data_IF_334560991097
#
_entry.id   IF_334560991097
#
_cell.length_a   1.000
_cell.length_b   1.000
_cell.length_c   1.000
_cell.angle_alpha   90.00
_cell.angle_beta   90.00
_cell.angle_gamma   90.00
#
_symmetry.space_group_name_H-M   'P 1'
#
loop_
_entity.id
_entity.type
_entity.pdbx_description
1 polymer ?
#
# COMPACT_ATOMS: atom_id res chain seq x y z
N UNK A 1 -12.01 1.15 4.75
CA UNK A 1 -11.71 1.21 3.10
C UNK A 1 -12.81 0.22 2.34
N UNK A 2 -13.56 0.38 1.64
CA UNK A 2 -14.63 -0.58 1.61
C UNK A 2 -15.25 -0.52 0.07
N UNK A 3 -14.12 -1.05 -0.55
CA UNK A 3 -14.46 -1.55 -1.83
C UNK A 3 -13.88 -2.41 -2.62
N UNK A 4 -14.32 -3.34 -3.37
CA UNK A 4 -13.63 -4.46 -4.40
C UNK A 4 -13.07 -3.49 -5.03
N UNK A 5 -11.22 -3.86 -4.67
CA UNK A 5 -9.86 -3.07 -5.72
C UNK A 5 -9.57 -3.84 -6.86
N UNK A 6 -10.20 -4.45 -7.44
CA UNK A 6 -10.16 -5.41 -8.65
C UNK A 6 -10.88 -5.03 -9.90
N UNK A 7 -11.69 -3.88 -9.81
CA UNK A 7 -12.41 -3.45 -10.84
C UNK A 7 -12.23 -1.73 -10.87
N UNK A 8 -11.98 -1.07 -12.17
CA UNK A 8 -11.43 0.10 -12.29
C UNK A 8 -13.02 1.46 -11.69
N UNK A 9 -13.82 0.72 -11.62
CA UNK A 9 -15.39 1.57 -11.49
C UNK A 9 -15.40 1.73 -9.45
N UNK A 10 -14.80 1.08 -8.66
CA UNK A 10 -14.42 1.30 -7.69
C UNK A 10 -13.56 2.08 -7.30
N UNK A 11 -12.57 3.16 -7.68
CA UNK A 11 -11.73 3.45 -7.62
C UNK A 11 -12.64 4.82 -7.87
N UNK A 12 -13.42 5.16 -8.91
CA UNK A 12 -14.51 6.04 -9.66
C UNK A 12 -15.43 6.56 -8.63
N UNK A 13 -15.98 5.16 -7.78
CA UNK A 13 -16.50 5.64 -6.44
C UNK A 13 -15.75 6.08 -5.15
N UNK A 14 -14.31 6.30 -4.94
CA UNK A 14 -13.41 6.37 -4.15
C UNK A 14 -13.67 7.43 -4.45
N UNK A 15 -13.15 8.10 -5.55
CA UNK A 15 -13.17 9.92 -5.85
C UNK A 15 -13.98 10.77 -4.88
N UNK A 16 -15.16 10.83 -4.65
CA UNK A 16 -16.50 11.47 -4.07
C UNK A 16 -15.26 11.54 -2.17
N UNK A 17 -14.97 10.48 -2.09
CA UNK A 17 -14.58 10.00 -0.58
C UNK A 17 -13.02 10.66 -0.47
N UNK A 18 -12.44 10.44 -1.01
CA UNK A 18 -10.62 11.10 -1.68
C UNK A 18 -11.13 12.78 -1.44
N UNK A 19 -12.10 13.18 -2.39
CA UNK A 19 -11.83 14.51 -2.54
C UNK A 19 -12.68 15.23 -1.01
N UNK A 20 -13.29 14.80 -0.16
CA UNK A 20 -14.37 14.98 0.95
C UNK A 20 -12.94 15.27 2.00
N UNK A 21 -11.94 13.69 1.97
CA UNK A 21 -11.09 14.08 2.57
C UNK A 21 -10.18 15.53 2.50
N UNK A 22 -9.84 15.43 1.07
CA UNK A 22 -8.72 16.40 0.47
C UNK A 22 -9.17 18.03 0.48
N UNK A 23 -10.71 18.25 0.79
CA UNK A 23 -11.10 19.54 1.09
C UNK A 23 -11.09 20.01 2.59
N UNK A 24 -11.05 18.77 3.36
CA UNK A 24 -11.15 19.05 4.93
C UNK A 24 -12.51 18.91 5.23
N UNK A 25 -13.40 18.24 4.69
CA UNK A 25 -14.98 17.64 5.28
C UNK A 25 -14.74 16.83 6.37
N UNK A 26 -14.36 15.66 5.52
CA UNK A 26 -14.34 14.80 6.64
C UNK A 26 -13.56 14.89 7.82
N UNK A 27 -12.30 14.85 7.68
CA UNK A 27 -11.52 15.17 8.81
C UNK A 27 -11.81 16.17 9.62
N UNK A 28 -12.89 16.95 9.37
CA UNK A 28 -13.52 17.84 10.66
C UNK A 28 -14.38 17.03 10.86
N UNK A 29 -15.52 16.58 10.27
CA UNK A 29 -16.84 15.72 10.59
C UNK A 29 -15.71 14.26 11.79
N UNK A 30 -14.51 14.35 11.33
CA UNK A 30 -13.91 13.47 12.38
C UNK A 30 -13.59 13.80 13.84
N UNK A 31 -12.71 14.93 13.57
CA UNK A 31 -12.37 15.42 14.51
C UNK A 31 -13.63 15.84 15.60
N UNK A 32 -14.53 16.46 14.94
CA UNK A 32 -16.12 16.67 15.89
C UNK A 32 -16.68 15.42 16.43
N UNK A 33 -16.46 14.40 15.89
CA UNK A 33 -17.21 13.33 16.76
C UNK A 33 -16.46 12.87 17.70
N UNK A 34 -15.25 12.78 17.50
CA UNK A 34 -14.16 12.12 18.49
C UNK A 34 -13.96 13.23 19.55
N UNK A 35 -14.71 14.06 19.38
CA UNK A 35 -14.03 15.57 20.63
C UNK A 35 -12.85 16.49 20.54
N UNK A 36 -12.26 16.21 19.62
CA UNK A 36 -10.93 16.71 19.38
C UNK A 36 -11.44 17.88 18.79
N UNK A 37 -12.42 18.97 19.73
CA UNK A 37 -12.22 20.32 19.18
C UNK A 37 -11.64 21.49 18.69
N UNK A 38 -10.62 21.14 19.35
CA UNK A 38 -8.85 21.66 18.82
C UNK A 38 -8.77 22.09 17.75
N UNK A 39 -8.34 20.50 17.07
CA UNK A 39 -8.10 20.41 15.56
C UNK A 39 -9.24 20.36 14.69
N UNK A 40 -10.42 20.34 15.12
CA UNK A 40 -11.67 20.87 14.69
C UNK A 40 -11.93 22.41 14.54
N UNK A 41 -11.55 23.00 15.46
CA UNK A 41 -11.27 24.13 15.33
C UNK A 41 -10.07 25.02 14.75
N UNK A 42 -8.65 24.34 14.54
CA UNK A 42 -7.89 25.08 14.01
C UNK A 42 -7.87 24.59 12.39
N UNK A 43 -8.51 23.17 11.83
CA UNK A 43 -8.59 22.83 10.67
C UNK A 43 -9.63 24.05 9.65
N UNK A 44 -11.05 24.20 11.08
CA UNK A 44 -11.94 25.02 10.24
C UNK A 44 -11.93 26.57 9.84
N UNK A 45 -10.52 26.70 11.17
CA UNK A 45 -10.13 28.31 10.63
C UNK A 45 -9.48 28.23 9.47
N UNK A 46 -8.25 27.45 9.23
CA UNK A 46 -7.93 27.43 7.99
C UNK A 46 -8.34 27.35 6.65
N UNK A 47 -9.13 26.27 6.84
CA UNK A 47 -10.49 25.98 5.78
C UNK A 47 -11.14 27.30 5.45
N UNK A 48 -11.53 28.16 6.32
CA UNK A 48 -12.42 29.78 6.24
C UNK A 48 -11.47 30.18 5.56
N UNK A 49 -10.10 30.72 6.28
CA UNK A 49 -9.17 31.60 5.49
C UNK A 49 -9.01 31.22 3.95
N UNK A 50 -8.42 30.07 3.81
CA UNK A 50 -8.37 29.40 2.49
C UNK A 50 -9.32 29.47 1.69
N UNK A 51 -10.76 29.16 1.59
CA UNK A 51 -11.56 29.65 0.95
C UNK A 51 -12.24 30.90 0.58
N UNK A 52 -11.97 31.80 1.70
CA UNK A 52 -12.53 33.18 1.62
C UNK A 52 -11.61 34.09 1.13
N UNK A 53 -10.19 33.76 0.86
CA UNK A 53 -9.18 34.10 0.10
C UNK A 53 -9.38 33.38 -1.72
N UNK A 54 -9.58 32.33 -1.67
CA UNK A 54 -10.24 32.05 -3.25
C UNK A 54 -11.63 32.71 -3.79
N UNK A 55 -12.29 32.66 -2.94
CA UNK A 55 -13.66 33.37 -3.15
C UNK A 55 -13.30 34.84 -3.79
N UNK A 56 -12.46 35.63 -2.52
CA UNK A 56 -12.06 36.83 -3.13
C UNK A 56 -11.14 37.20 -4.48
N UNK A 57 -10.56 36.16 -4.57
CA UNK A 57 -9.69 36.14 -5.85
C UNK A 57 -10.55 35.67 -7.00
N UNK A 58 -11.42 34.88 -7.33
CA UNK A 58 -12.78 35.02 -8.04
C UNK A 58 -13.29 36.44 -8.43
N UNK A 59 -13.78 36.58 -7.08
CA UNK A 59 -14.61 37.62 -7.40
C UNK A 59 -13.55 38.65 -7.87
N UNK A 60 -12.82 38.78 -7.65
CA UNK A 60 -11.41 39.98 -8.82
C UNK A 60 -10.69 39.47 -9.80
N UNK A 61 -10.83 38.36 -10.40
CA UNK A 61 -10.12 37.69 -11.16
C UNK A 61 -11.75 37.52 -12.61
N UNK A 62 -10.98 36.65 -13.51
CA UNK A 62 -12.16 36.29 -14.43
C UNK A 62 -12.59 34.57 -14.12
N UNK A 63 -13.24 34.12 -14.38
CA UNK A 63 -14.29 33.04 -14.17
C UNK A 63 -13.36 31.83 -14.46
N UNK A 64 -12.72 32.55 -15.97
CA UNK A 64 -11.68 31.09 -16.57
C UNK A 64 -10.24 30.90 -16.08
N UNK A 65 -10.09 31.99 -15.49
CA UNK A 65 -8.91 32.16 -14.13
C UNK A 65 -8.53 30.93 -13.21
N UNK A 66 -10.21 31.21 -12.51
CA UNK A 66 -10.56 30.62 -11.27
C UNK A 66 -10.64 29.11 -11.66
N UNK A 67 -11.07 28.37 -12.92
CA UNK A 67 -11.13 27.63 -13.86
C UNK A 67 -9.91 27.05 -13.79
N UNK A 68 -9.16 27.57 -14.27
CA UNK A 68 -7.61 27.14 -14.57
C UNK A 68 -6.73 27.02 -13.36
N UNK A 69 -7.06 27.38 -12.58
CA UNK A 69 -5.79 27.99 -11.69
C UNK A 69 -6.33 27.38 -10.43
N UNK A 70 -7.58 27.34 -10.11
CA UNK A 70 -7.94 26.62 -8.90
C UNK A 70 -8.99 25.63 -9.18
N UNK A 71 -10.20 25.17 -10.05
CA UNK A 71 -10.95 23.87 -10.17
C UNK A 71 -10.29 23.02 -10.87
N UNK A 72 -9.31 23.29 -11.98
CA UNK A 72 -8.94 22.36 -12.71
C UNK A 72 -7.86 21.64 -11.84
N UNK A 73 -6.61 22.50 -11.29
CA UNK A 73 -5.87 21.59 -10.42
C UNK A 73 -6.35 20.97 -9.11
N UNK A 74 -7.48 21.22 -9.07
CA UNK A 74 -8.19 20.84 -7.21
C UNK A 74 -8.60 19.20 -8.57
N UNK A 75 -9.45 19.24 -9.37
CA UNK A 75 -10.08 18.20 -10.13
C UNK A 75 -8.88 17.05 -10.77
N UNK A 76 -7.23 17.01 -10.80
CA UNK A 76 -6.27 17.08 -11.29
C UNK A 76 -5.56 16.13 -9.84
N UNK A 77 -5.77 16.72 -8.63
CA UNK A 77 -5.28 16.13 -7.79
C UNK A 77 -5.73 15.23 -6.83
N UNK A 78 -7.30 15.65 -7.24
CA UNK A 78 -8.11 15.10 -6.07
C UNK A 78 -7.97 13.41 -7.04
N UNK A 79 -7.62 13.67 -8.16
CA UNK A 79 -7.68 12.28 -9.57
C UNK A 79 -6.38 11.30 -9.21
N UNK A 80 -5.26 12.18 -8.96
CA UNK A 80 -3.88 11.91 -9.36
C UNK A 80 -3.57 11.27 -7.77
N UNK A 81 -3.28 12.07 -7.01
CA UNK A 81 -3.08 12.15 -5.48
C UNK A 81 -4.48 11.03 -4.85
N UNK A 82 -5.65 11.15 -5.53
CA UNK A 82 -7.08 10.05 -5.01
C UNK A 82 -5.94 8.64 -5.52
N UNK A 83 -5.36 8.83 -6.81
CA UNK A 83 -5.08 6.89 -7.35
C UNK A 83 -3.91 6.36 -6.73
N UNK A 84 -2.64 7.89 -6.54
CA UNK A 84 -1.41 7.02 -5.30
C UNK A 84 -1.96 6.61 -3.92
N UNK A 85 -2.95 7.66 -3.31
CA UNK A 85 -3.57 7.00 -1.88
C UNK A 85 -4.10 5.79 -1.99
N UNK A 86 -5.22 5.08 -3.14
CA UNK A 86 -5.35 4.27 -3.41
C UNK A 86 -4.87 2.95 -3.59
N UNK A 87 -3.99 3.29 -4.19
CA UNK A 87 -2.72 2.32 -4.67
C UNK A 87 -2.13 1.79 -3.39
N UNK A 88 -1.30 2.96 -2.29
CA UNK A 88 -0.19 2.34 -1.53
C UNK A 88 -1.18 1.99 -0.32
N UNK A 89 -3.08 1.63 -0.79
CA UNK A 89 -3.53 1.29 0.55
C UNK A 89 -4.37 -0.31 -0.14
N UNK A 90 -3.77 -0.75 -1.54
CA UNK A 90 -4.43 -1.13 -1.84
C UNK A 90 -5.03 -2.30 -1.63
N UNK A 91 -4.13 -3.24 -0.90
CA UNK A 91 -4.10 -4.98 -0.94
C UNK A 91 -4.22 -4.82 1.25
N UNK A 92 -5.44 -5.93 1.40
CA UNK A 92 -5.34 -5.99 2.72
C UNK A 92 -5.68 -6.85 2.98
N UNK A 93 -5.11 -7.48 4.70
CA UNK A 93 -5.49 -9.11 4.81
C UNK A 93 -6.87 -9.13 5.38
N UNK A 94 -7.69 -10.21 5.23
CA UNK A 94 -9.20 -10.11 5.65
C UNK A 94 -8.96 -10.55 6.99
N UNK A 95 -7.46 -11.36 7.56
CA UNK A 95 -7.63 -11.42 8.76
C UNK A 95 -6.83 -10.92 9.82
N UNK A 96 -6.12 -9.98 9.53
CA UNK A 96 -5.71 -8.70 10.05
C UNK A 96 -5.82 -7.24 9.44
N UNK A 97 -7.22 -6.18 9.16
CA UNK A 97 -7.02 -5.75 8.07
C UNK A 97 -6.26 -4.13 8.55
N UNK A 98 -6.06 -4.06 9.70
CA UNK A 98 -4.51 -3.25 10.40
C UNK A 98 -4.01 -3.05 10.22
N UNK A 99 -3.34 -4.54 9.79
CA UNK A 99 -1.60 -4.71 9.08
C UNK A 99 -1.33 -3.70 8.43
N UNK A 100 -0.49 -2.50 8.74
CA UNK A 100 0.19 -1.80 7.95
C UNK A 100 1.74 -2.65 7.43
N UNK A 101 1.75 -3.62 7.42
CA UNK A 101 2.85 -4.40 6.73
C UNK A 101 2.16 -4.51 5.31
N UNK A 102 0.91 -5.17 5.48
CA UNK A 102 0.18 -5.56 4.62
C UNK A 102 -0.40 -4.56 3.56
N UNK A 103 -1.65 -3.41 4.48
CA UNK A 103 -1.65 -2.41 3.83
C UNK A 103 -0.96 -1.23 3.34
N UNK A 104 0.28 -1.72 3.44
CA UNK A 104 1.05 -0.38 2.53
C UNK A 104 2.23 -1.34 2.13
N UNK A 105 2.17 -0.57 0.57
CA UNK A 105 3.14 -1.42 -0.25
C UNK A 105 4.86 -1.06 -0.23
N UNK A 106 5.59 -1.35 -0.36
CA UNK A 106 6.84 -1.68 -0.26
C UNK A 106 7.48 -1.89 -1.72
N UNK A 107 8.19 -0.84 -2.29
CA UNK A 107 8.61 -1.50 -3.55
C UNK A 107 10.43 -1.35 -3.48
N UNK A 108 11.19 -2.64 -4.20
CA UNK A 108 12.31 -2.83 -4.14
C UNK A 108 12.89 -2.24 -5.48
N UNK A 109 14.29 -2.21 -5.85
CA UNK A 109 14.85 -1.52 -6.75
C UNK A 109 13.85 -0.73 -7.47
N UNK A 110 13.04 0.16 -7.22
CA UNK A 110 12.12 0.88 -8.37
C UNK A 110 12.89 1.82 -8.97
N UNK A 111 12.09 2.31 -10.60
CA UNK A 111 12.70 2.80 -11.26
C UNK A 111 12.69 4.75 -10.54
N UNK A 112 11.56 4.92 -10.26
CA UNK A 112 11.37 6.70 -9.91
C UNK A 112 10.92 6.35 -8.15
N UNK A 113 12.45 5.94 -7.41
CA UNK A 113 12.46 6.43 -6.06
C UNK A 113 12.75 7.84 -5.19
N UNK A 114 11.63 8.73 -5.67
CA UNK A 114 12.57 9.99 -5.28
C UNK A 114 12.20 10.03 -3.36
N UNK A 115 13.14 10.74 -2.51
CA UNK A 115 13.04 10.89 -1.18
C UNK A 115 12.98 9.03 -0.52
N UNK A 116 13.39 7.85 -1.16
CA UNK A 116 12.39 7.02 -0.27
C UNK A 116 11.48 6.51 -0.42
N UNK A 117 10.60 6.98 -1.11
CA UNK A 117 9.10 7.23 -0.93
C UNK A 117 8.47 5.21 -1.14
N UNK A 118 9.27 4.56 -1.81
CA UNK A 118 9.07 3.03 -1.91
C UNK A 118 8.90 2.60 -0.66
N UNK A 119 9.77 2.93 0.19
CA UNK A 119 9.37 2.53 1.48
C UNK A 119 8.29 3.03 2.45
N UNK A 120 7.28 2.96 1.42
CA UNK A 120 5.77 3.17 2.09
C UNK A 120 5.41 2.94 3.91
N UNK A 121 5.50 1.69 4.16
CA UNK A 121 5.46 0.99 4.98
C UNK A 121 6.31 1.56 6.21
N UNK A 122 8.05 1.92 6.56
CA UNK A 122 8.49 2.52 6.53
C UNK A 122 7.87 3.92 7.38
N UNK A 123 7.07 4.61 6.62
CA UNK A 123 6.35 6.14 6.81
C UNK A 123 5.68 5.74 7.63
N UNK A 124 4.57 4.53 7.54
CA UNK A 124 3.42 4.52 8.20
C UNK A 124 4.31 4.08 9.64
N UNK A 125 5.31 3.20 9.83
CA UNK A 125 5.35 2.94 11.19
C UNK A 125 6.73 4.10 11.44
N UNK A 126 7.07 4.81 10.78
CA UNK A 126 8.27 5.67 11.53
C UNK A 126 8.13 6.74 10.93
N UNK A 127 7.04 7.65 11.44
CA UNK A 127 6.57 8.93 10.52
C UNK A 127 7.76 9.99 10.64
N UNK A 128 8.64 9.49 11.60
CA UNK A 128 9.68 11.31 11.76
C UNK A 128 10.76 10.46 11.86
N UNK A 129 10.79 9.49 10.73
CA UNK A 129 12.76 8.51 9.73
C UNK A 129 12.46 9.86 9.00
N UNK A 130 14.06 10.44 8.95
CA UNK A 130 14.51 10.75 7.47
C UNK A 130 14.71 9.73 6.74
N UNK A 131 14.16 9.89 5.23
CA UNK A 131 13.88 9.97 4.17
C UNK A 131 14.90 8.91 3.99
N UNK A 132 16.47 9.23 3.63
CA UNK A 132 17.50 8.99 3.94
C UNK A 132 17.48 7.22 4.61
N UNK A 133 17.16 7.00 5.39
CA UNK A 133 17.59 5.67 6.51
C UNK A 133 16.13 5.02 6.74
N UNK A 134 15.26 5.74 5.63
CA UNK A 134 14.49 4.06 5.30
C UNK A 134 14.57 3.10 4.86
N UNK A 135 16.00 2.46 3.87
CA UNK A 135 16.02 1.86 3.71
C UNK A 135 16.86 0.86 4.70
N UNK A 136 17.35 1.05 5.77
CA UNK A 136 17.87 0.99 6.79
C UNK A 136 17.01 0.79 7.74
N UNK A 137 15.74 1.18 7.67
CA UNK A 137 14.78 0.95 8.97
C UNK A 137 13.84 -0.45 8.24
N UNK A 138 13.58 -0.38 6.90
CA UNK A 138 13.64 -1.77 5.81
C UNK A 138 14.24 -2.99 6.36
N UNK A 139 15.72 -2.88 6.59
CA UNK A 139 16.69 -3.83 7.25
C UNK A 139 16.28 -4.05 9.03
N UNK A 140 15.97 -3.53 9.59
CA UNK A 140 15.90 -3.60 10.73
C UNK A 140 14.54 -3.82 11.27
N UNK A 141 13.49 -4.10 10.37
CA UNK A 141 12.04 -4.67 10.42
C UNK A 141 11.68 -5.77 9.69
N UNK A 142 12.68 -6.25 8.68
CA UNK A 142 12.64 -7.52 7.78
C UNK A 142 12.09 -8.69 8.16
N UNK A 143 12.58 -9.05 9.86
CA UNK A 143 11.75 -9.96 9.71
C UNK A 143 10.21 -9.81 10.30
N UNK A 144 9.80 -8.36 10.55
CA UNK A 144 8.26 -8.46 10.71
C UNK A 144 7.67 -8.33 9.15
N UNK A 145 8.24 -7.93 8.43
CA UNK A 145 7.79 -8.41 6.81
C UNK A 145 7.40 -9.89 6.33
N UNK A 146 8.14 -10.77 6.69
CA UNK A 146 8.47 -12.08 6.57
C UNK A 146 7.31 -12.27 7.09
N UNK A 147 7.50 -12.42 8.83
CA UNK A 147 6.34 -12.65 9.57
C UNK A 147 4.35 -12.21 9.19
N UNK A 148 4.70 -11.21 8.20
CA UNK A 148 3.85 -10.72 8.19
C UNK A 148 3.40 -10.72 6.31
N UNK A 149 4.03 -11.42 6.00
CA UNK A 149 3.88 -11.85 4.17
C UNK A 149 3.74 -10.51 3.87
N UNK A 150 4.39 -9.50 3.70
CA UNK A 150 4.49 -8.06 3.85
C UNK A 150 3.99 -7.82 2.22
N UNK A 151 3.37 -6.70 1.88
CA UNK A 151 3.20 -6.42 0.43
C UNK A 151 4.62 -5.78 -0.23
N UNK A 152 5.24 -6.62 -1.01
CA UNK A 152 6.55 -6.41 -1.16
C UNK A 152 6.41 -6.32 -2.94
N UNK A 153 6.84 -5.38 -3.47
CA UNK A 153 6.99 -5.51 -5.70
C UNK A 153 8.79 -5.11 -5.41
N UNK A 154 9.06 -5.09 -6.44
CA UNK A 154 10.38 -4.81 -7.13
C UNK A 154 10.20 -4.33 -8.63
N UNK A 155 11.43 -3.98 -8.92
CA UNK A 155 11.53 -3.61 -10.22
C UNK A 155 10.35 -3.10 -11.12
N UNK A 156 10.19 -2.32 -10.39
CA UNK A 156 8.64 -1.29 -10.75
C UNK A 156 8.06 -0.16 -10.12
N UNK A 157 7.14 0.69 -10.21
CA UNK A 157 6.74 1.83 -9.73
C UNK A 157 5.50 2.09 -8.91
N UNK A 158 4.91 2.98 -8.72
CA UNK A 158 3.54 3.08 -7.91
C UNK A 158 2.56 3.16 -9.13
N UNK A 159 2.65 3.70 -10.04
CA UNK A 159 2.23 4.31 -11.70
C UNK A 159 1.95 2.66 -12.63
N UNK A 160 2.96 1.44 -12.44
CA UNK A 160 3.20 0.56 -13.18
C UNK A 160 2.02 -0.09 -11.87
N UNK A 161 2.08 -0.34 -11.06
CA UNK A 161 0.77 -1.06 -10.31
C UNK A 161 -0.20 -0.57 -10.26
N UNK A 162 -0.76 0.82 -9.87
CA UNK A 162 -1.94 1.18 -10.51
C UNK A 162 -2.40 1.01 -11.71
N UNK A 163 -1.85 1.23 -12.72
CA UNK A 163 -1.78 0.52 -14.42
C UNK A 163 -2.36 -0.55 -14.03
N UNK A 164 -1.15 -2.00 -13.63
CA UNK A 164 -1.12 -3.02 -13.60
C UNK A 164 -3.05 -3.77 -12.77
N UNK A 165 -3.60 -3.10 -11.81
CA UNK A 165 -4.73 -2.97 -11.04
C UNK A 165 -5.67 -2.56 -11.86
N UNK A 166 -5.64 -1.20 -12.24
CA UNK A 166 -6.82 -0.69 -13.33
C UNK A 166 -7.20 -1.72 -14.49
N UNK A 167 -5.82 -1.85 -15.37
CA UNK A 167 -6.21 -2.89 -16.62
C UNK A 167 -6.37 -4.34 -16.21
N UNK A 168 -6.41 -5.13 -14.95
CA UNK A 168 -6.73 -6.05 -14.54
C UNK A 168 -5.37 -7.19 -14.78
N UNK A 169 -4.45 -6.48 -15.06
CA UNK A 169 -3.12 -7.48 -15.90
C UNK A 169 -2.31 -8.15 -14.61
N UNK A 170 -3.31 -9.12 -13.88
CA UNK A 170 -2.66 -10.14 -12.57
C UNK A 170 -1.49 -10.49 -12.44
N UNK A 171 -0.96 -11.60 -13.40
CA UNK A 171 -0.13 -12.11 -13.89
C UNK A 171 1.29 -11.46 -13.73
N UNK A 172 1.08 -9.85 -14.52
CA UNK A 172 1.81 -8.74 -14.73
C UNK A 172 2.29 -8.59 -13.13
N UNK A 173 1.91 -8.29 -12.39
CA UNK A 173 1.41 -7.76 -11.08
C UNK A 173 2.01 -8.82 -9.94
N UNK A 174 1.75 -10.17 -10.23
CA UNK A 174 2.36 -10.88 -9.43
C UNK A 174 3.88 -11.56 -9.85
N UNK A 175 4.11 -11.43 -10.79
CA UNK A 175 5.55 -11.21 -11.62
C UNK A 175 6.26 -10.39 -10.80
N UNK A 176 6.37 -9.46 -10.42
CA UNK A 176 6.62 -8.50 -9.68
C UNK A 176 6.89 -8.42 -8.21
N UNK A 177 6.04 -9.19 -7.50
CA UNK A 177 6.01 -9.00 -5.93
C UNK A 177 7.09 -10.15 -5.70
N UNK A 178 7.41 -9.51 -4.46
CA UNK A 178 8.62 -10.24 -3.98
C UNK A 178 8.35 -10.87 -2.03
N UNK A 179 8.12 -12.46 -2.42
CA UNK A 179 7.48 -12.95 -1.46
C UNK A 179 8.58 -13.51 -0.62
N UNK A 180 8.46 -13.12 0.53
CA UNK A 180 9.99 -13.36 1.58
C UNK A 180 9.91 -14.85 2.06
N UNK A 181 8.99 -15.31 1.97
CA UNK A 181 8.21 -16.65 2.63
C UNK A 181 8.81 -17.73 1.48
N UNK A 182 8.76 -17.38 0.23
CA UNK A 182 9.51 -18.58 -0.53
C UNK A 182 11.09 -19.28 0.11
N UNK A 183 10.94 -20.59 -0.37
CA UNK A 183 12.27 -20.95 -0.07
C UNK A 183 12.77 -22.19 -1.18
N UNK A 184 13.84 -21.59 -2.12
CA UNK A 184 14.45 -22.23 -3.03
C UNK A 184 14.76 -23.82 -2.62
N UNK A 185 15.08 -24.56 -4.12
CA UNK A 185 15.50 -26.11 -4.11
C UNK A 185 16.04 -25.86 -2.91
N UNK A 186 17.65 -24.90 -3.30
CA UNK A 186 18.81 -25.23 -2.52
C UNK A 186 18.46 -25.20 -0.62
N UNK A 187 17.48 -24.57 -0.27
CA UNK A 187 17.08 -24.33 1.08
C UNK A 187 17.25 -22.89 1.12
N UNK A 188 18.34 -21.80 0.16
CA UNK A 188 18.49 -20.70 0.92
C UNK A 188 16.62 -19.77 0.71
N UNK A 189 16.63 -18.98 1.31
CA UNK A 189 15.46 -18.45 1.41
C UNK A 189 15.59 -16.92 0.48
N UNK A 190 14.27 -16.35 0.00
CA UNK A 190 13.87 -15.46 -0.47
C UNK A 190 14.21 -14.15 0.84
N UNK A 191 14.07 -14.01 1.63
CA UNK A 191 14.20 -12.99 2.64
C UNK A 191 15.57 -12.31 2.26
N UNK A 192 16.62 -13.36 2.27
CA UNK A 192 18.30 -12.88 1.72
C UNK A 192 18.45 -12.15 0.93
N UNK A 193 17.46 -12.34 -0.81
CA UNK A 193 17.58 -12.49 -1.32
C UNK A 193 17.17 -11.15 -2.12
N UNK A 194 15.86 -11.01 -1.72
CA UNK A 194 14.82 -10.19 -2.33
C UNK A 194 14.44 -10.31 -3.86
N UNK A 195 14.32 -11.28 -4.29
CA UNK A 195 13.79 -11.53 -5.77
C UNK A 195 12.35 -11.74 -5.45
N UNK A 196 12.13 -10.90 -6.99
CA UNK A 196 10.65 -10.97 -7.56
C UNK A 196 10.35 -12.70 -8.06
N UNK A 197 8.90 -12.62 -7.70
CA UNK A 197 8.37 -14.18 -8.37
C UNK A 197 9.09 -14.23 -9.65
N UNK A 198 9.03 -13.36 -10.89
CA UNK A 198 10.10 -13.67 -12.03
C UNK A 198 11.41 -14.11 -11.98
N UNK A 199 11.87 -13.11 -10.69
CA UNK A 199 13.47 -13.52 -10.59
C UNK A 199 13.19 -14.88 -9.83
N UNK A 200 12.81 -15.13 -8.99
CA UNK A 200 13.35 -16.54 -8.43
C UNK A 200 12.76 -17.44 -9.16
N UNK A 201 11.88 -17.67 -9.87
CA UNK A 201 11.97 -18.51 -11.10
C UNK A 201 13.02 -18.84 -12.02
N UNK A 202 13.43 -18.05 -12.72
CA UNK A 202 15.08 -17.77 -13.32
C UNK A 202 15.83 -18.08 -12.08
N UNK A 203 15.76 -18.12 -10.95
CA UNK A 203 17.15 -18.21 -10.01
C UNK A 203 17.44 -19.69 -9.95
N UNK A 204 15.98 -20.37 -9.59
CA UNK A 204 15.52 -21.86 -9.47
C UNK A 204 16.12 -22.22 -10.86
N UNK A 205 15.71 -21.79 -12.12
CA UNK A 205 16.86 -22.64 -12.91
C UNK A 205 18.34 -22.59 -13.35
N UNK A 206 18.79 -21.34 -12.56
CA UNK A 206 19.90 -21.36 -12.53
C UNK A 206 20.70 -22.31 -11.45
N UNK A 207 19.95 -22.70 -10.71
CA UNK A 207 20.56 -23.86 -9.90
C UNK A 207 20.51 -24.84 -10.50
N UNK A 208 19.80 -25.54 -11.49
CA UNK A 208 19.81 -26.92 -11.95
C UNK A 208 22.02 -27.21 -12.29
N UNK A 209 22.42 -26.04 -12.57
CA UNK A 209 23.35 -26.31 -13.06
C UNK A 209 24.68 -26.21 -12.07
N UNK A 210 23.88 -25.92 -10.66
CA UNK A 210 25.01 -25.81 -9.50
C UNK A 210 24.72 -27.86 -8.62
N UNK A 211 25.71 -27.98 -8.40
CA UNK A 211 26.52 -29.00 -7.80
C UNK A 211 25.45 -29.17 -6.85
N UNK A 212 25.03 -28.33 -5.40
CA UNK A 212 23.80 -28.35 -4.69
C UNK A 212 22.69 -29.33 -5.01
N UNK A 213 22.34 -29.17 -5.75
CA UNK A 213 20.94 -29.56 -7.08
C UNK A 213 20.71 -30.40 -8.05
N UNK A 214 22.17 -31.10 -8.19
CA UNK A 214 22.49 -31.30 -9.18
C UNK A 214 21.53 -32.99 -9.13
N UNK A 215 20.76 -33.33 -10.15
CA UNK A 215 19.67 -35.16 -9.85
C UNK A 215 18.97 -35.09 -9.04
N UNK A 216 18.64 -33.48 -8.44
CA UNK A 216 17.38 -33.23 -7.19
C UNK A 216 15.85 -33.00 -8.00
N UNK A 217 16.15 -32.38 -8.89
CA UNK A 217 15.39 -31.67 -9.32
C UNK A 217 14.95 -31.63 -11.39
N UNK A 218 14.00 -31.70 -11.91
CA UNK A 218 14.19 -31.59 -13.19
C UNK A 218 13.75 -29.92 -13.64
N UNK A 219 13.78 -29.75 -15.01
CA UNK A 219 13.57 -28.68 -15.54
C UNK A 219 12.26 -28.41 -15.34
N UNK A 220 11.50 -29.38 -15.53
CA UNK A 220 9.87 -29.35 -16.11
C UNK A 220 9.09 -28.96 -14.66
N UNK A 221 9.88 -30.18 -13.43
CA UNK A 221 9.52 -29.46 -12.26
C UNK A 221 9.94 -28.47 -11.63
N UNK A 222 11.21 -28.01 -12.22
CA UNK A 222 10.91 -26.22 -11.83
C UNK A 222 9.98 -25.53 -12.55
N UNK A 223 9.58 -25.30 -13.35
CA UNK A 223 8.66 -24.90 -14.26
C UNK A 223 7.33 -25.02 -13.60
N UNK A 224 7.16 -26.29 -13.66
CA UNK A 224 5.57 -26.45 -12.78
C UNK A 224 5.80 -25.82 -11.11
N UNK A 225 6.81 -25.67 -10.48
CA UNK A 225 7.12 -25.14 -9.45
C UNK A 225 6.83 -23.41 -9.49
N UNK A 226 7.30 -22.88 -10.67
CA UNK A 226 7.89 -21.33 -10.55
C UNK A 226 5.64 -21.27 -10.79
N UNK A 227 5.35 -21.65 -11.68
CA UNK A 227 3.89 -21.50 -12.31
C UNK A 227 3.25 -21.92 -10.72
N UNK A 228 3.08 -22.52 -10.41
CA UNK A 228 2.29 -22.53 -9.03
C UNK A 228 2.81 -21.92 -7.89
N UNK A 229 3.81 -21.48 -7.91
CA UNK A 229 4.28 -20.01 -6.97
C UNK A 229 3.72 -18.43 -7.38
N UNK A 230 4.32 -18.57 -8.73
CA UNK A 230 3.16 -17.34 -9.56
C UNK A 230 1.78 -17.44 -9.47
N UNK A 231 0.87 -17.95 -9.80
CA UNK A 231 -0.23 -18.58 -9.30
C UNK A 231 -0.68 -18.46 -7.85
N UNK A 232 -0.35 -18.80 -6.82
CA UNK A 232 -0.45 -18.83 -5.41
C UNK A 232 -0.26 -17.26 -5.32
N UNK A 233 0.72 -16.39 -5.27
CA UNK A 233 0.86 -14.68 -4.99
C UNK A 233 -0.40 -14.42 -5.90
N UNK A 234 -0.15 -14.71 -7.10
CA UNK A 234 -1.37 -14.04 -8.19
C UNK A 234 -3.17 -14.01 -7.09
N UNK A 235 -3.11 -15.29 -6.50
CA UNK A 235 -4.40 -15.94 -5.59
C UNK A 235 -4.17 -14.86 -4.67
N UNK A 236 -2.94 -14.75 -3.84
CA UNK A 236 -2.83 -13.77 -2.83
C UNK A 236 -3.05 -11.90 -2.40
N UNK A 237 -2.76 -11.68 -3.64
CA UNK A 237 -2.96 -10.29 -4.46
C UNK A 237 -4.34 -10.12 -4.38
N UNK A 238 -5.23 -10.99 -5.54
CA UNK A 238 -6.41 -10.71 -6.26
C UNK A 238 -7.31 -10.86 -4.74
N UNK A 239 -6.41 -11.87 -3.79
CA UNK A 239 -7.42 -12.00 -2.28
C UNK A 239 -7.25 -10.52 -1.43
N UNK A 240 -6.40 -10.04 -1.38
CA UNK A 240 -6.08 -8.69 -0.64
C UNK A 240 -6.53 -7.57 -1.56
N UNK A 241 -6.85 -7.16 -2.45
CA UNK A 241 -7.64 -6.22 -3.25
C UNK A 241 -9.31 -6.43 -3.13
N UNK A 242 -9.45 -7.45 -3.05
CA UNK A 242 -10.94 -8.24 -2.91
C UNK A 242 -12.03 -7.86 -1.19
N UNK A 243 -11.15 -7.47 -0.34
CA UNK A 243 -11.25 -7.19 0.66
C UNK A 243 -11.99 -5.82 1.28
N UNK A 244 -13.38 -6.06 1.89
CA UNK A 244 -14.08 -4.91 1.63
C UNK A 244 -14.74 -5.04 3.39
N UNK A 245 -15.01 -3.61 4.13
CA UNK A 245 -15.03 -4.01 5.48
C UNK A 245 -16.62 -4.02 5.17
N UNK A 246 -17.42 -4.12 4.38
CA UNK A 246 -18.48 -3.75 4.76
C UNK A 246 -19.42 -5.18 5.25
N UNK A 247 -18.87 -6.05 5.28
CA UNK A 247 -19.07 -7.64 5.55
C UNK A 247 -18.41 -8.19 7.14
N UNK A 248 -17.87 -6.84 7.44
CA UNK A 248 -17.16 -7.00 8.88
C UNK A 248 -18.76 -6.87 9.98
N UNK A 249 -18.52 -7.51 10.99
CA UNK A 249 -20.03 -7.44 11.87
C UNK A 249 -19.65 -5.65 12.77
N UNK A 250 -20.47 -5.20 13.29
CA UNK A 250 -20.41 -4.01 13.88
C UNK A 250 -19.38 -4.11 15.32
N UNK A 251 -19.19 -5.73 15.55
CA UNK A 251 -18.20 -5.87 16.57
C UNK A 251 -16.98 -5.85 16.18
N UNK A 252 -16.44 -6.46 15.23
CA UNK A 252 -14.95 -5.83 14.49
C UNK A 252 -14.48 -4.81 14.15
N UNK A 253 -15.83 -3.82 13.46
CA UNK A 253 -15.61 -2.41 13.39
C UNK A 253 -15.51 -1.71 14.26
N UNK A 254 -15.76 -1.89 15.73
CA UNK A 254 -15.61 -1.08 16.77
C UNK A 254 -13.96 -1.81 17.80
N UNK A 255 -13.13 -3.22 17.34
CA UNK A 255 -12.19 -3.76 17.56
C UNK A 255 -11.39 -3.01 16.51
N UNK A 256 -11.86 -3.11 15.26
CA UNK A 256 -10.67 -2.23 14.17
C UNK A 256 -10.74 -0.81 14.49
N UNK A 257 -11.65 -0.01 14.84
CA UNK A 257 -11.39 1.65 14.83
C UNK A 257 -10.51 1.93 16.24
N UNK A 258 -10.90 0.45 17.70
CA UNK A 258 -9.82 0.61 18.70
C UNK A 258 -8.27 -0.03 18.46
N UNK A 259 -8.10 -0.58 17.15
CA UNK A 259 -7.22 -0.93 16.52
C UNK A 259 -6.24 0.57 15.59
N UNK A 260 -6.94 1.14 14.79
CA UNK A 260 -6.62 2.23 14.41
C UNK A 260 -6.32 3.21 15.49
N UNK A 261 -6.74 3.36 15.88
CA UNK A 261 -7.11 4.65 17.15
C UNK A 261 -6.07 4.19 18.42
N UNK A 262 -5.87 2.77 18.42
CA UNK A 262 -4.75 1.89 19.31
C UNK A 262 -3.41 2.58 18.72
N UNK A 263 -3.25 2.58 17.10
CA UNK A 263 -1.77 2.44 16.37
C UNK A 263 -1.68 3.64 16.16
N UNK A 264 -1.54 4.83 16.65
CA UNK A 264 -0.59 5.97 16.50
C UNK A 264 0.17 5.38 17.92
N UNK A 265 0.40 4.12 18.17
CA UNK A 265 1.22 3.36 19.37
C UNK A 265 2.85 3.46 19.05
N UNK A 266 3.40 4.01 20.04
CA UNK A 266 4.52 3.64 20.34
C UNK A 266 5.03 2.57 19.95
N UNK A 267 5.44 1.48 18.92
CA UNK A 267 6.64 0.73 19.54
C UNK A 267 6.86 0.71 20.90
N UNK A 268 6.77 -0.88 21.01
CA UNK A 268 7.13 -2.13 22.19
C UNK A 268 6.14 -3.25 22.52
N UNK A 269 5.05 -2.54 22.46
CA UNK A 269 4.06 -3.95 22.78
C UNK A 269 3.33 -4.99 21.98
N UNK A 270 4.46 -5.95 21.40
CA UNK A 270 3.87 -7.07 21.38
C UNK A 270 3.89 -7.68 22.50
N UNK A 271 3.04 -8.53 22.69
CA UNK A 271 2.62 -9.26 24.38
C UNK A 271 3.89 -10.21 23.83
N UNK A 272 4.60 -10.57 24.87
CA UNK A 272 5.49 -11.68 24.70
C UNK A 272 4.73 -12.54 25.39
N UNK A 273 4.45 -13.67 24.58
CA UNK A 273 4.26 -15.19 24.80
C UNK A 273 2.64 -15.04 25.34
N UNK A 274 1.54 -16.25 24.36
CA UNK A 274 1.18 -17.12 24.54
C UNK A 274 1.59 -18.07 25.41
N UNK A 275 1.48 -18.63 26.48
CA UNK A 275 1.28 -20.13 26.87
C UNK A 275 0.21 -20.77 26.80
#
# INVERSE_FOLDING_TARGET
MDVDRTEFKNYVLYLPRFLLYWIGISPMALFWHRGEYRLFKELGTGMFVYYSISSFIWYKSSTVFIFAYWFYPLLEVASFLGAIAYIWHAFVDEKDPGNQYVNSVTILRGQDNIWNEDYHVIHHHFPNVHWTEAPKHFEMEKQKYVKCRATIFADCEEGQICYWMFSALWDEMANHFVDLLYVFTNGEKNEDKLLSVVEAAAYELKLLEDKTTEGKFTPEQLEKRAEAHHTEIKELLLKRLKFHYRNMEERDLKSFDALMNANIRDFEDIPKKID
#
